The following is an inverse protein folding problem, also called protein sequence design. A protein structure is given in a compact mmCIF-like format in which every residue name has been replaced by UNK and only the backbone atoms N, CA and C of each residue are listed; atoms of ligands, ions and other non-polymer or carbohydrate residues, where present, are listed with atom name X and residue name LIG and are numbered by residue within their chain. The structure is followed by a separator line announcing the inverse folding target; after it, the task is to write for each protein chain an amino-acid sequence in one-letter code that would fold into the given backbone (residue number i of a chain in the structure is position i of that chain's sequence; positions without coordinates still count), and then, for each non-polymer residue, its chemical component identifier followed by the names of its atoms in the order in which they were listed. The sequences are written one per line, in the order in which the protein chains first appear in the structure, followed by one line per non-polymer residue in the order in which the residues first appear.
data_IF_347809152934
#
_entry.id   IF_347809152934
#
_cell.length_a   1.000
_cell.length_b   1.000
_cell.length_c   1.000
_cell.angle_alpha   90.00
_cell.angle_beta   90.00
_cell.angle_gamma   90.00
#
_symmetry.space_group_name_H-M   'P 1'
#
loop_
_entity.id
_entity.type
_entity.pdbx_description
1 polymer ?
#
# COMPACT_ATOMS: atom_id res chain seq x y z
N UNK A 1 -26.38 5.54 3.35
CA UNK A 1 -25.57 4.87 3.72
C UNK A 1 -24.00 4.02 2.83
N UNK A 2 -23.64 4.84 2.18
CA UNK A 2 -22.35 4.55 0.98
C UNK A 2 -21.21 4.39 0.85
N UNK A 3 -21.28 5.59 1.78
CA UNK A 3 -19.54 6.37 1.59
C UNK A 3 -18.06 6.01 2.93
N UNK A 4 -18.84 5.74 3.66
CA UNK A 4 -18.07 5.19 5.13
C UNK A 4 -17.04 4.21 5.38
N UNK A 5 -17.70 3.16 4.94
CA UNK A 5 -16.71 1.65 4.65
C UNK A 5 -15.03 2.12 4.31
N UNK A 6 -15.09 2.58 2.71
CA UNK A 6 -13.61 3.12 2.46
C UNK A 6 -12.89 3.82 3.32
N UNK A 7 -13.52 4.89 3.91
CA UNK A 7 -12.86 5.96 4.72
C UNK A 7 -12.02 5.17 5.98
N UNK A 8 -12.71 4.36 6.85
CA UNK A 8 -12.06 4.06 7.90
C UNK A 8 -10.82 2.93 7.75
N UNK A 9 -10.81 2.56 6.39
CA UNK A 9 -9.35 1.43 6.18
C UNK A 9 -8.58 2.61 5.70
N UNK A 10 -8.67 3.79 5.30
CA UNK A 10 -7.50 4.49 5.01
C UNK A 10 -6.79 5.21 5.69
N UNK A 11 -7.64 5.54 7.34
CA UNK A 11 -6.97 6.67 8.51
C UNK A 11 -5.82 5.12 9.17
N UNK A 12 -6.37 3.97 8.85
CA UNK A 12 -5.25 3.02 9.31
C UNK A 12 -4.26 3.05 8.74
N UNK A 13 -4.25 3.28 7.76
CA UNK A 13 -2.94 3.06 6.79
C UNK A 13 -2.05 4.19 6.87
N UNK A 14 -3.08 5.59 7.15
CA UNK A 14 -1.76 7.03 6.65
C UNK A 14 -0.91 7.23 8.39
N UNK A 15 -1.88 6.18 9.40
CA UNK A 15 -1.29 6.49 10.84
C UNK A 15 0.41 5.80 10.89
N UNK A 16 -0.18 4.75 10.37
CA UNK A 16 1.03 4.11 10.12
C UNK A 16 2.46 4.47 9.26
N UNK A 17 2.60 4.91 8.40
CA UNK A 17 3.48 5.56 7.48
C UNK A 17 3.58 6.96 7.77
N UNK A 18 2.62 7.63 8.74
CA UNK A 18 3.36 9.31 9.13
C UNK A 18 4.19 8.53 10.27
N UNK A 19 4.32 7.90 11.00
CA UNK A 19 4.85 7.54 12.48
C UNK A 19 6.55 7.19 11.97
N UNK A 20 6.06 6.45 10.65
CA UNK A 20 8.19 6.01 9.86
C UNK A 20 8.45 6.93 9.73
N UNK A 21 7.97 8.33 9.01
CA UNK A 21 8.40 9.51 8.35
C UNK A 21 8.79 10.80 9.59
N UNK A 22 8.28 10.51 10.71
CA UNK A 22 8.45 11.87 11.73
C UNK A 22 9.65 11.59 12.98
N UNK A 23 10.00 10.23 12.99
CA UNK A 23 10.89 9.45 13.46
C UNK A 23 12.13 9.92 13.12
N UNK A 24 12.72 10.23 11.49
CA UNK A 24 13.85 10.25 11.53
C UNK A 24 14.58 12.07 11.80
N UNK A 25 13.51 12.87 12.00
CA UNK A 25 13.87 14.20 12.38
C UNK A 25 14.10 14.55 13.23
N UNK A 26 15.03 13.66 14.28
CA UNK A 26 15.25 14.03 16.03
C UNK A 26 16.45 13.63 16.17
N UNK A 27 17.42 13.73 15.35
CA UNK A 27 18.74 14.03 15.64
C UNK A 27 19.76 14.82 15.83
N UNK A 28 19.64 15.32 16.70
CA UNK A 28 21.28 16.71 17.24
C UNK A 28 21.88 16.58 16.34
N UNK A 29 22.47 17.98 16.50
CA UNK A 29 23.79 18.16 15.50
C UNK A 29 24.92 17.75 16.04
N UNK A 30 25.33 16.93 14.90
CA UNK A 30 26.74 16.54 15.74
C UNK A 30 27.87 17.70 16.05
N UNK A 31 29.37 17.41 17.20
CA UNK A 31 29.59 18.37 17.27
C UNK A 31 30.86 18.51 16.29
N UNK A 32 31.55 19.49 15.64
CA UNK A 32 32.57 19.52 14.70
C UNK A 32 33.59 18.99 15.43
N UNK A 33 34.43 18.11 15.00
CA UNK A 33 35.62 17.29 15.46
C UNK A 33 36.56 17.87 14.81
N UNK A 34 37.52 18.35 15.47
CA UNK A 34 38.98 18.82 14.74
C UNK A 34 39.87 18.04 13.95
N UNK A 35 40.26 18.47 12.81
CA UNK A 35 40.95 17.81 11.77
C UNK A 35 42.73 17.84 11.99
N UNK A 36 43.12 16.66 11.52
CA UNK A 36 44.80 16.73 11.67
C UNK A 36 44.71 16.99 9.97
N UNK A 37 45.59 17.90 9.39
CA UNK A 37 46.01 18.18 8.25
C UNK A 37 47.53 16.72 7.81
N UNK A 38 47.45 15.72 7.16
CA UNK A 38 48.66 15.22 6.53
C UNK A 38 48.64 15.04 4.92
N UNK A 39 49.52 15.41 4.48
CA UNK A 39 50.23 15.73 2.87
C UNK A 39 49.80 14.43 2.19
N UNK A 40 49.12 15.08 0.65
CA UNK A 40 49.07 14.79 -0.57
C UNK A 40 50.17 14.49 -1.35
N UNK A 41 50.69 13.17 -1.58
CA UNK A 41 51.62 12.64 -2.31
C UNK A 41 50.83 12.14 -3.80
N UNK A 42 51.00 13.21 -4.73
CA UNK A 42 50.45 13.16 -6.43
C UNK A 42 50.63 12.09 -6.96
N UNK A 43 50.75 10.99 -6.69
CA UNK A 43 51.05 9.80 -7.89
C UNK A 43 50.38 8.50 -7.48
N UNK A 44 49.09 8.69 -6.87
CA UNK A 44 48.77 7.38 -6.34
C UNK A 44 47.39 7.76 -6.84
N UNK A 45 46.69 6.74 -8.12
CA UNK A 45 45.81 6.36 -8.97
C UNK A 45 44.88 5.89 -7.87
N UNK A 46 43.37 6.50 -8.18
CA UNK A 46 42.18 5.81 -7.58
C UNK A 46 42.19 4.65 -7.67
N UNK A 47 42.00 3.66 -6.78
CA UNK A 47 41.27 2.62 -6.67
C UNK A 47 40.00 2.60 -7.78
N UNK A 48 39.75 1.52 -8.69
CA UNK A 48 38.43 1.59 -9.45
C UNK A 48 37.72 0.24 -8.77
N UNK A 49 37.15 1.54 -7.78
CA UNK A 49 35.29 0.94 -7.75
C UNK A 49 34.92 1.81 -6.53
N UNK A 50 34.66 2.44 -6.91
CA UNK A 50 33.35 3.57 -6.78
C UNK A 50 32.08 2.96 -7.54
N UNK A 51 31.83 2.22 -6.87
CA UNK A 51 29.98 1.92 -7.54
C UNK A 51 29.59 3.51 -7.59
N UNK A 52 29.36 3.53 -9.01
CA UNK A 52 28.35 4.60 -9.66
C UNK A 52 26.66 4.08 -9.18
N UNK A 53 26.26 5.00 -8.77
CA UNK A 53 24.31 5.11 -8.17
C UNK A 53 24.07 4.39 -9.43
N UNK A 54 23.06 3.10 -9.12
CA UNK A 54 22.64 2.45 -10.47
C UNK A 54 21.66 3.35 -11.28
N UNK A 55 22.29 3.89 -12.39
CA UNK A 55 21.46 4.56 -13.09
C UNK A 55 20.96 3.06 -14.25
N UNK A 56 18.96 3.14 -14.19
CA UNK A 56 18.27 2.02 -14.77
C UNK A 56 18.85 2.69 -16.42
N UNK A 57 19.77 2.36 -16.92
CA UNK A 57 20.06 1.86 -18.57
C UNK A 57 19.11 1.08 -18.98
N UNK A 58 18.10 1.56 -19.15
CA UNK A 58 17.39 0.45 -20.08
C UNK A 58 17.48 0.61 -21.59
N UNK A 59 17.94 0.08 -22.26
CA UNK A 59 17.99 -0.05 -23.56
C UNK A 59 17.95 1.28 -24.25
N UNK A 60 19.15 2.29 -24.12
CA UNK A 60 19.29 3.61 -25.43
C UNK A 60 18.53 4.64 -24.95
N UNK A 61 18.03 4.77 -23.88
CA UNK A 61 17.13 6.23 -23.44
C UNK A 61 18.31 7.03 -22.65
N UNK A 62 19.10 7.91 -23.57
CA UNK A 62 19.58 8.81 -22.55
C UNK A 62 18.77 9.45 -21.38
N UNK A 63 19.71 9.45 -20.41
CA UNK A 63 18.88 10.29 -19.02
C UNK A 63 18.34 11.22 -19.81
N UNK A 64 17.01 11.88 -19.44
CA UNK A 64 16.59 13.50 -19.55
C UNK A 64 17.92 14.51 -19.39
N UNK A 65 18.32 15.37 -20.15
CA UNK A 65 19.13 16.54 -18.94
C UNK A 65 19.01 17.19 -17.96
N UNK A 66 19.88 17.18 -17.16
CA UNK A 66 19.62 18.16 -15.31
C UNK A 66 18.99 18.87 -16.32
N UNK A 67 17.46 19.88 -15.47
CA UNK A 67 16.64 20.84 -15.71
C UNK A 67 16.90 21.24 -13.86
N UNK A 68 17.27 22.80 -13.74
CA UNK A 68 17.66 23.16 -12.68
C UNK A 68 16.38 23.45 -12.08
N UNK A 69 15.30 23.75 -13.17
CA UNK A 69 13.59 24.52 -12.50
C UNK A 69 12.95 23.07 -12.26
N UNK A 70 13.31 21.97 -13.01
CA UNK A 70 12.39 20.91 -12.90
C UNK A 70 13.21 20.55 -11.45
N UNK A 71 14.21 20.68 -10.81
CA UNK A 71 14.78 20.02 -9.70
C UNK A 71 14.62 20.96 -8.49
N UNK A 72 13.96 21.66 -8.64
CA UNK A 72 13.05 23.49 -7.77
C UNK A 72 12.42 22.76 -7.69
N UNK A 73 11.07 22.57 -9.06
CA UNK A 73 10.05 22.17 -8.42
C UNK A 73 9.68 20.89 -7.57
N UNK A 74 10.70 19.58 -8.30
CA UNK A 74 10.38 18.62 -7.31
C UNK A 74 10.96 18.71 -5.75
N UNK A 75 11.59 19.62 -5.26
CA UNK A 75 12.03 20.27 -4.43
C UNK A 75 11.24 21.00 -3.50
N UNK A 76 10.15 21.74 -4.00
CA UNK A 76 8.88 22.28 -3.54
C UNK A 76 7.55 21.00 -3.23
N UNK A 77 7.97 20.06 -3.96
CA UNK A 77 6.73 19.15 -3.67
C UNK A 77 7.20 18.37 -2.78
N UNK A 78 8.46 18.23 -2.35
CA UNK A 78 9.17 17.35 -1.73
C UNK A 78 8.85 18.32 -0.09
N UNK A 79 8.67 19.39 -0.04
CA UNK A 79 9.05 20.42 1.18
C UNK A 79 7.60 20.60 1.45
N UNK A 80 6.53 19.97 0.77
CA UNK A 80 4.81 20.13 1.20
C UNK A 80 4.87 18.71 1.98
N UNK A 81 4.16 18.85 3.68
CA UNK A 81 3.79 18.37 4.10
C UNK A 81 2.78 16.89 3.68
N UNK A 82 3.40 15.63 4.40
CA UNK A 82 2.18 14.85 3.81
C UNK A 82 1.30 14.27 4.14
N UNK A 83 0.76 15.46 5.61
CA UNK A 83 -0.38 15.76 5.49
C UNK A 83 -1.22 16.30 4.97
N UNK A 84 -0.86 17.27 4.52
CA UNK A 84 -1.31 18.46 3.75
C UNK A 84 -1.85 17.88 1.95
N UNK A 85 -2.34 16.87 2.01
CA UNK A 85 -2.12 15.97 0.97
C UNK A 85 -2.83 16.48 -0.31
N UNK A 86 -4.20 17.34 -0.17
CA UNK A 86 -4.83 18.03 -0.98
C UNK A 86 -3.74 19.08 -2.00
N UNK A 87 -3.06 19.66 -0.97
CA UNK A 87 -1.83 20.81 -1.46
C UNK A 87 -0.74 19.86 -2.18
N UNK A 88 -0.79 18.38 -1.99
CA UNK A 88 0.61 17.70 -2.35
C UNK A 88 0.11 17.31 -3.60
N UNK A 89 -1.08 16.51 -3.79
CA UNK A 89 -1.84 15.76 -4.98
C UNK A 89 -1.49 17.31 -6.07
N UNK A 90 -2.36 18.35 -5.84
CA UNK A 90 -1.91 19.03 -6.67
C UNK A 90 -1.27 20.00 -7.11
N UNK A 91 -0.09 20.13 -6.55
CA UNK A 91 1.39 19.82 -6.44
C UNK A 91 2.21 18.91 -7.43
N UNK A 92 0.94 17.88 -7.45
CA UNK A 92 2.05 15.96 -7.70
C UNK A 92 1.12 16.60 -9.78
N UNK A 93 -0.23 16.55 -9.44
CA UNK A 93 -0.64 17.41 -10.37
C UNK A 93 0.23 18.11 -11.57
N UNK A 94 0.18 18.99 -10.94
CA UNK A 94 0.97 20.54 -11.68
C UNK A 94 2.19 20.22 -12.26
N UNK A 95 3.11 19.13 -11.74
CA UNK A 95 4.28 18.65 -12.15
C UNK A 95 4.25 17.91 -13.09
N UNK A 96 3.47 16.73 -13.12
CA UNK A 96 3.64 15.83 -14.05
C UNK A 96 3.16 16.62 -15.26
N UNK A 97 2.18 17.38 -15.12
CA UNK A 97 1.52 18.48 -16.29
C UNK A 97 2.25 19.26 -16.82
N UNK A 98 3.29 19.64 -16.62
CA UNK A 98 4.46 20.67 -16.81
C UNK A 98 5.57 20.24 -17.37
N UNK A 99 6.21 19.02 -16.49
CA UNK A 99 7.59 17.97 -16.71
C UNK A 99 6.79 16.85 -17.04
N UNK A 100 6.80 16.77 -18.61
CA UNK A 100 5.93 14.99 -18.91
C UNK A 100 6.76 14.36 -19.14
N UNK A 101 8.30 14.83 -19.22
CA UNK A 101 9.18 13.76 -19.46
C UNK A 101 10.32 13.75 -18.52
N UNK A 102 9.95 14.27 -16.89
CA UNK A 102 10.59 14.27 -16.09
C UNK A 102 10.83 12.69 -15.78
N UNK A 103 12.52 12.80 -14.86
CA UNK A 103 12.80 11.61 -14.20
C UNK A 103 12.27 11.67 -12.43
N UNK A 104 11.35 12.66 -12.10
CA UNK A 104 11.04 12.52 -10.93
C UNK A 104 9.48 12.01 -11.07
N UNK A 105 8.84 12.07 -12.47
CA UNK A 105 7.70 11.19 -12.46
C UNK A 105 7.32 9.67 -11.10
N UNK A 106 8.30 9.19 -11.22
CA UNK A 106 7.89 7.63 -10.61
C UNK A 106 7.97 8.33 -9.06
N UNK A 107 8.22 8.84 -8.46
CA UNK A 107 8.69 9.36 -7.53
C UNK A 107 6.85 10.53 -7.25
N UNK A 108 6.47 11.20 -8.41
CA UNK A 108 5.28 11.86 -7.92
C UNK A 108 3.90 11.17 -8.61
N UNK A 109 3.98 10.21 -9.00
CA UNK A 109 2.76 9.66 -9.63
C UNK A 109 2.91 8.29 -8.18
N UNK A 110 3.51 7.65 -7.50
CA UNK A 110 3.74 7.10 -6.58
C UNK A 110 3.30 7.77 -5.04
N UNK A 111 3.59 8.72 -5.19
CA UNK A 111 2.92 9.80 -4.13
C UNK A 111 1.34 10.26 -4.32
N UNK A 112 1.10 10.27 -5.79
CA UNK A 112 -0.39 11.19 -6.35
C UNK A 112 -1.51 9.83 -6.02
N UNK A 113 -0.65 8.50 -6.14
CA UNK A 113 -1.54 6.83 -5.77
C UNK A 113 -1.64 7.14 -4.15
N UNK A 114 -1.03 6.92 -3.52
CA UNK A 114 -1.38 7.65 -1.72
C UNK A 114 -1.91 8.65 -1.44
N UNK A 115 -1.98 9.48 -2.50
CA UNK A 115 -2.55 10.73 -2.16
C UNK A 115 -4.05 10.57 -2.38
N UNK A 116 -4.81 10.01 -3.53
CA UNK A 116 -5.75 10.14 -3.76
C UNK A 116 -6.36 8.85 -3.03
N UNK A 117 -5.78 7.74 -2.83
CA UNK A 117 -5.99 7.04 -1.80
C UNK A 117 -6.32 7.40 -0.72
N UNK A 118 -6.09 8.40 0.45
CA UNK A 118 -6.37 9.29 1.16
C UNK A 118 -7.01 10.28 0.85
N UNK A 119 -7.23 10.65 -0.06
CA UNK A 119 -8.58 11.69 -0.41
C UNK A 119 -9.50 11.08 -1.24
N UNK A 120 -9.97 9.69 -1.00
CA UNK A 120 -10.68 8.70 -1.40
C UNK A 120 -11.25 9.47 -3.06
N UNK A 121 -10.26 9.46 -3.99
CA UNK A 121 -10.28 9.27 -5.12
C UNK A 121 -9.71 8.06 -6.70
N UNK A 122 -10.51 6.97 -5.84
CA UNK A 122 -10.45 6.00 -6.68
C UNK A 122 -9.86 5.91 -8.04
N UNK A 123 -10.65 6.65 -8.80
CA UNK A 123 -10.27 6.81 -10.29
C UNK A 123 -9.40 7.41 -10.46
N UNK A 124 -8.97 8.50 -9.98
CA UNK A 124 -7.60 9.34 -10.17
C UNK A 124 -6.19 8.11 -9.42
N UNK A 125 -6.84 7.53 -8.69
CA UNK A 125 -5.63 6.73 -7.82
C UNK A 125 -5.54 5.84 -9.05
N UNK A 126 -6.09 4.84 -9.70
CA UNK A 126 -6.33 4.26 -11.04
C UNK A 126 -5.14 4.38 -12.25
N UNK A 127 -5.21 6.07 -12.36
CA UNK A 127 -5.22 6.65 -13.68
C UNK A 127 -3.46 6.65 -13.30
N UNK A 128 -3.10 7.42 -11.31
CA UNK A 128 -2.08 7.66 -11.60
C UNK A 128 -0.88 6.21 -11.06
N UNK A 129 -1.53 5.12 -10.72
CA UNK A 129 -1.07 3.91 -10.66
C UNK A 129 -0.63 3.73 -11.76
N UNK A 130 -1.70 2.86 -12.85
CA UNK A 130 -1.09 2.81 -14.07
C UNK A 130 -0.27 3.97 -14.85
N UNK A 131 0.18 5.18 -14.65
CA UNK A 131 1.18 5.78 -14.96
C UNK A 131 2.52 5.44 -14.49
N UNK A 132 1.99 5.24 -12.82
CA UNK A 132 3.37 4.68 -12.07
C UNK A 132 4.06 4.02 -12.64
N UNK A 133 3.33 2.55 -12.75
CA UNK A 133 3.64 1.19 -12.67
C UNK A 133 3.78 0.59 -14.66
N UNK A 134 3.39 1.75 -15.08
CA UNK A 134 4.04 1.88 -17.09
C UNK A 134 6.09 2.29 -16.57
N UNK A 135 5.94 3.02 -15.82
CA UNK A 135 7.65 3.21 -15.91
C UNK A 135 8.60 2.57 -14.76
N UNK A 136 7.65 1.81 -13.29
CA UNK A 136 8.14 1.22 -12.92
C UNK A 136 7.29 0.28 -12.31
N UNK A 137 7.49 -1.01 -12.83
CA UNK A 137 6.72 -2.61 -13.42
C UNK A 137 6.70 -2.64 -11.90
N UNK A 138 7.81 -2.80 -11.03
CA UNK A 138 8.07 -3.21 -10.09
C UNK A 138 7.76 -2.91 -8.58
N UNK A 139 7.11 -1.21 -8.55
CA UNK A 139 6.44 -1.15 -7.50
C UNK A 139 5.52 -1.83 -6.48
N UNK A 140 6.45 -2.90 -5.40
CA UNK A 140 5.54 -3.44 -4.78
C UNK A 140 4.57 -2.34 -4.14
N UNK A 141 4.35 -1.53 -3.55
CA UNK A 141 3.34 -0.77 -2.99
C UNK A 141 2.17 -0.41 -4.14
N UNK A 142 2.88 0.49 -4.86
CA UNK A 142 1.80 0.85 -5.94
C UNK A 142 0.94 -0.60 -5.97
N UNK A 143 1.57 -1.47 -6.78
CA UNK A 143 0.77 -2.78 -7.09
C UNK A 143 0.06 -3.36 -5.96
N UNK A 144 0.39 -2.91 -4.38
CA UNK A 144 -0.48 -3.55 -3.57
C UNK A 144 -1.91 -2.66 -3.29
N UNK A 145 -1.44 -1.66 -3.33
CA UNK A 145 -2.77 -0.53 -3.11
C UNK A 145 -3.47 -0.46 -4.22
N UNK A 146 -2.76 -0.83 -5.35
CA UNK A 146 -4.07 -0.38 -6.77
C UNK A 146 -4.93 -1.99 -6.39
N UNK A 147 -3.99 -3.15 -6.08
CA UNK A 147 -4.75 -4.75 -6.17
C UNK A 147 -5.76 -4.47 -5.28
N UNK A 148 -5.23 -4.00 -4.15
CA UNK A 148 -6.41 -3.73 -2.49
C UNK A 148 -7.55 -3.06 -2.87
N UNK A 149 -7.68 -1.91 -3.55
CA UNK A 149 -8.32 -0.72 -3.90
C UNK A 149 -9.61 -0.77 -5.00
N UNK A 150 -8.72 -1.90 -6.16
CA UNK A 150 -9.52 -1.26 -7.19
C UNK A 150 -11.07 -2.68 -6.94
N UNK A 151 -10.78 -3.76 -6.49
CA UNK A 151 -12.24 -4.79 -5.75
C UNK A 151 -13.29 -4.14 -4.96
N UNK A 152 -12.68 -3.04 -4.17
CA UNK A 152 -13.30 -2.48 -3.27
C UNK A 152 -14.24 -1.49 -3.51
N UNK A 153 -13.62 -0.41 -4.44
CA UNK A 153 -14.30 0.56 -5.25
C UNK A 153 -15.05 0.31 -6.25
N UNK A 154 -15.11 -0.87 -6.42
CA UNK A 154 -16.60 -1.39 -7.50
C UNK A 154 -17.84 -1.50 -6.76
N UNK A 155 -18.70 -0.78 -7.80
CA UNK A 155 -20.09 -0.72 -7.76
C UNK A 155 -21.18 -1.66 -8.56
N UNK A 156 -22.09 -2.16 -8.72
CA UNK A 156 -23.05 -2.45 -9.25
C UNK A 156 -23.18 -1.76 -10.90
N UNK A 157 -22.64 -0.10 -10.81
CA UNK A 157 -22.46 0.16 -12.78
C UNK A 157 -20.91 0.45 -12.61
N UNK A 158 -20.17 -0.20 -12.20
CA UNK A 158 -19.02 -0.88 -12.48
C UNK A 158 -18.82 -1.31 -14.18
N UNK A 159 -17.85 -0.67 -15.12
CA UNK A 159 -18.10 -1.21 -16.63
C UNK A 159 -16.94 -2.41 -16.18
N UNK A 160 -17.09 -3.46 -16.68
CA UNK A 160 -16.30 -5.00 -17.40
C UNK A 160 -15.76 -5.77 -16.00
N UNK A 161 -16.65 -5.74 -14.87
CA UNK A 161 -16.02 -6.08 -13.42
C UNK A 161 -15.03 -7.20 -13.28
N UNK A 162 -15.53 -8.01 -13.92
CA UNK A 162 -14.44 -9.21 -14.12
C UNK A 162 -12.97 -8.98 -14.75
N UNK A 163 -12.92 -7.82 -15.96
CA UNK A 163 -11.91 -7.22 -16.12
C UNK A 163 -10.74 -6.16 -15.28
N UNK A 164 -11.35 -5.74 -14.44
CA UNK A 164 -11.34 -5.02 -13.15
C UNK A 164 -11.09 -6.11 -12.05
N UNK A 165 -11.34 -7.00 -11.85
CA UNK A 165 -10.95 -8.20 -11.09
C UNK A 165 -10.06 -8.66 -10.91
N UNK A 166 -9.53 -9.12 -12.49
CA UNK A 166 -8.49 -9.88 -12.69
C UNK A 166 -7.55 -8.94 -13.14
N UNK A 167 -7.44 -7.74 -13.26
CA UNK A 167 -6.25 -6.40 -13.14
C UNK A 167 -6.06 -6.50 -11.65
N UNK A 168 -6.58 -6.42 -10.27
CA UNK A 168 -6.64 -6.64 -9.73
C UNK A 168 -5.70 -7.20 -8.76
N UNK A 169 -6.29 -8.81 -9.09
CA UNK A 169 -5.54 -10.31 -9.13
C UNK A 169 -4.19 -10.29 -9.31
N UNK A 170 -3.80 -9.51 -10.56
CA UNK A 170 -2.23 -9.94 -11.27
C UNK A 170 -1.56 -8.72 -10.38
N UNK A 171 -2.42 -8.02 -10.02
CA UNK A 171 -1.64 -6.78 -8.94
C UNK A 171 -0.81 -6.93 -7.68
N UNK A 172 -1.82 -7.74 -7.31
CA UNK A 172 -2.09 -8.28 -6.07
C UNK A 172 -1.08 -9.42 -6.12
N UNK A 173 -0.81 -10.36 -7.09
CA UNK A 173 0.18 -11.92 -7.18
C UNK A 173 1.66 -11.10 -7.75
N UNK A 174 1.57 -9.99 -8.56
CA UNK A 174 3.08 -9.18 -8.62
C UNK A 174 3.21 -8.81 -7.62
N UNK A 175 2.73 -7.98 -6.65
CA UNK A 175 2.96 -7.88 -5.28
C UNK A 175 3.64 -8.26 -4.57
N UNK A 176 3.41 -9.67 -4.40
CA UNK A 176 3.55 -10.75 -3.45
C UNK A 176 5.21 -11.19 -3.98
N UNK A 177 5.39 -11.35 -5.37
CA UNK A 177 6.13 -11.37 -5.96
C UNK A 177 7.34 -10.61 -5.61
N UNK A 178 7.07 -9.56 -5.91
CA UNK A 178 7.94 -8.43 -5.78
C UNK A 178 8.59 -8.32 -4.58
N UNK A 179 7.93 -7.98 -3.20
CA UNK A 179 8.01 -8.01 -2.04
C UNK A 179 9.01 -9.02 -1.60
N UNK A 180 9.11 -9.87 -2.31
CA UNK A 180 10.63 -11.02 -1.31
C UNK A 180 11.82 -10.40 -1.66
N UNK A 181 11.72 -10.16 -2.88
CA UNK A 181 13.36 -9.81 -3.40
C UNK A 181 13.16 -8.05 -3.02
N UNK A 182 12.61 -7.84 -3.12
CA UNK A 182 12.74 -6.19 -2.70
C UNK A 182 13.96 -5.61 -1.68
N UNK A 183 14.60 -4.96 -2.65
CA UNK A 183 15.97 -4.20 -1.27
C UNK A 183 15.06 -3.14 -0.81
N UNK A 184 16.39 -3.32 0.73
CA UNK A 184 15.95 -2.48 1.52
C UNK A 184 16.52 -0.74 1.20
N UNK A 185 15.97 0.10 1.10
CA UNK A 185 16.23 1.34 1.03
C UNK A 185 16.51 1.90 2.30
N UNK A 186 17.81 2.60 1.78
CA UNK A 186 18.93 2.82 3.02
C UNK A 186 18.44 3.97 4.38
N UNK A 187 17.73 4.15 3.91
CA UNK A 187 17.11 5.20 4.77
C UNK A 187 15.86 4.88 5.61
N UNK A 188 16.00 3.18 5.68
CA UNK A 188 14.88 2.73 6.63
C UNK A 188 15.83 1.27 7.60
N UNK A 189 15.52 1.12 8.58
CA UNK A 189 16.04 0.42 9.57
C UNK A 189 15.56 -1.16 9.02
N UNK A 190 16.18 -2.32 9.39
CA UNK A 190 15.46 -3.06 9.25
C UNK A 190 14.11 -3.78 9.87
N UNK A 191 13.52 -3.17 11.23
CA UNK A 191 12.78 -3.39 11.24
C UNK A 191 11.31 -2.61 10.83
N UNK A 192 12.01 -1.12 10.50
CA UNK A 192 10.82 -0.52 9.54
C UNK A 192 10.47 -1.22 8.47
N UNK A 193 11.24 -1.21 7.88
CA UNK A 193 11.62 -3.01 6.50
C UNK A 193 10.64 -3.16 6.29
N UNK A 194 11.10 -4.31 7.45
CA UNK A 194 10.26 -5.60 7.83
C UNK A 194 8.54 -5.53 8.16
N UNK A 195 8.53 -3.98 9.06
CA UNK A 195 7.17 -3.65 9.03
C UNK A 195 6.67 -3.23 7.45
N UNK A 196 7.30 -2.63 6.61
CA UNK A 196 6.66 -1.93 5.36
C UNK A 196 6.43 -3.25 4.24
N UNK A 197 7.39 -4.56 3.84
CA UNK A 197 7.06 -5.70 4.25
C UNK A 197 5.83 -6.14 4.25
N UNK A 198 5.69 -6.44 5.48
CA UNK A 198 4.38 -6.69 6.39
C UNK A 198 3.24 -6.52 5.71
N UNK A 199 3.42 -4.99 6.04
CA UNK A 199 2.24 -4.12 5.40
C UNK A 199 1.69 -4.56 3.76
N UNK A 200 2.69 -4.58 3.04
CA UNK A 200 2.69 -4.79 1.59
C UNK A 200 1.73 -6.07 1.16
N UNK A 201 2.92 -6.99 1.67
CA UNK A 201 2.50 -8.32 1.60
C UNK A 201 0.59 -8.87 2.35
N UNK A 202 0.95 -7.82 3.47
CA UNK A 202 -0.86 -8.08 3.86
C UNK A 202 -2.10 -7.22 3.24
N UNK A 203 -1.77 -6.29 2.22
CA UNK A 203 -2.65 -5.31 1.68
C UNK A 203 -2.57 -6.54 -0.09
N UNK A 204 -1.57 -6.68 -0.15
CA UNK A 204 -1.73 -7.79 -1.64
C UNK A 204 -2.85 -9.65 -1.04
N UNK A 205 -2.72 -9.86 0.27
CA UNK A 205 -3.70 -10.95 0.62
C UNK A 205 -5.39 -10.18 0.80
N UNK A 206 -5.17 -8.93 1.31
CA UNK A 206 -6.55 -8.43 1.16
C UNK A 206 -7.35 -7.86 0.07
N UNK A 207 -6.48 -7.49 -0.59
CA UNK A 207 -6.91 -7.75 -2.41
C UNK A 207 -7.49 -9.22 -3.06
N UNK A 208 -6.15 -9.97 -2.77
CA UNK A 208 -7.08 -11.15 -3.16
C UNK A 208 -7.84 -12.04 -2.60
N UNK A 209 -8.67 -11.97 -1.38
CA UNK A 209 -9.75 -11.85 -0.61
C UNK A 209 -11.13 -11.32 -1.32
N UNK A 210 -10.75 -10.21 -1.43
CA UNK A 210 -11.68 -9.16 -2.07
C UNK A 210 -12.00 -9.67 -3.28
N UNK A 211 -11.14 -10.05 -4.11
CA UNK A 211 -11.12 -10.75 -5.58
C UNK A 211 -11.80 -12.03 -5.56
N UNK A 212 -11.13 -12.50 -4.68
CA UNK A 212 -12.10 -14.05 -4.57
C UNK A 212 -13.57 -14.26 -3.70
N UNK A 213 -13.60 -13.21 -3.11
CA UNK A 213 -14.93 -12.58 -2.24
C UNK A 213 -16.33 -12.05 -3.33
N UNK A 214 -15.73 -11.00 -4.15
CA UNK A 214 -16.30 -10.53 -5.30
C UNK A 214 -17.12 -11.63 -6.47
N UNK A 215 -15.90 -12.23 -6.60
CA UNK A 215 -16.99 -13.79 -7.59
C UNK A 215 -17.41 -14.68 -6.70
N UNK A 216 -17.70 -14.82 -5.94
CA UNK A 216 -18.69 -15.43 -4.88
C UNK A 216 -17.63 -16.62 -4.21
N UNK A 217 -16.18 -16.82 -4.33
CA UNK A 217 -15.47 -18.14 -3.99
C UNK A 217 -15.14 -17.85 -2.74
N UNK A 218 -16.16 -17.83 -1.93
CA UNK A 218 -16.02 -17.72 -0.48
C UNK A 218 -14.55 -18.53 0.25
N UNK A 219 -14.72 -19.82 -0.08
CA UNK A 219 -13.64 -20.44 0.41
C UNK A 219 -12.08 -20.17 0.09
N UNK A 220 -12.04 -19.58 -0.78
CA UNK A 220 -10.88 -19.01 -1.89
C UNK A 220 -10.55 -18.09 -0.92
N UNK A 221 -11.73 -17.02 -0.47
CA UNK A 221 -11.17 -15.75 0.14
C UNK A 221 -10.90 -15.90 1.38
N UNK A 222 -10.79 -17.11 2.25
CA UNK A 222 -10.73 -17.23 3.67
C UNK A 222 -9.05 -17.17 3.98
N UNK A 223 -8.69 -18.12 3.46
CA UNK A 223 -7.03 -18.19 3.35
C UNK A 223 -6.43 -16.76 3.30
N UNK A 224 -7.10 -15.86 2.05
CA UNK A 224 -6.31 -15.06 1.87
C UNK A 224 -6.44 -13.64 3.11
N UNK A 225 -8.10 -13.65 3.26
CA UNK A 225 -8.06 -13.07 4.71
C UNK A 225 -7.27 -13.35 5.79
N UNK A 226 -7.03 -14.35 6.22
CA UNK A 226 -6.82 -14.95 6.98
C UNK A 226 -4.90 -14.80 7.18
N UNK A 227 -4.41 -14.35 5.83
CA UNK A 227 -3.15 -14.25 6.00
C UNK A 227 -2.76 -12.75 5.99
N UNK A 228 -3.78 -11.95 5.61
CA UNK A 228 -3.85 -10.37 5.93
C UNK A 228 -3.98 -10.02 7.07
N UNK A 229 -5.33 -10.63 7.45
CA UNK A 229 -5.13 -10.54 8.84
C UNK A 229 -4.01 -10.85 10.19
N UNK A 230 -3.09 -11.93 9.87
CA UNK A 230 -2.08 -12.45 10.85
C UNK A 230 -0.64 -11.57 10.67
N UNK A 231 -0.38 -11.39 9.05
CA UNK A 231 1.15 -10.99 8.89
C UNK A 231 0.75 -9.05 9.43
N UNK A 232 -0.10 -8.38 8.96
CA UNK A 232 -0.16 -7.00 8.98
C UNK A 232 -0.11 -6.66 10.83
N UNK A 233 0.68 -5.68 11.33
CA UNK A 233 1.25 -5.66 12.60
C UNK A 233 -0.25 -4.76 12.82
N UNK A 234 -1.02 -3.66 12.29
CA UNK A 234 -1.81 -3.19 12.16
C UNK A 234 -3.28 -3.23 11.77
N UNK A 235 -3.37 -5.08 11.55
CA UNK A 235 -5.12 -5.56 10.74
C UNK A 235 -5.83 -4.80 10.74
N UNK A 236 -6.22 -4.25 9.41
CA UNK A 236 -7.71 -3.61 9.03
C UNK A 236 -9.22 -4.44 9.42
N UNK A 237 -9.89 -3.80 10.44
CA UNK A 237 -11.24 -4.79 11.03
C UNK A 237 -11.76 -4.84 9.76
N UNK A 238 -11.83 -4.57 8.86
CA UNK A 238 -12.54 -5.38 7.58
C UNK A 238 -12.04 -6.34 6.80
N UNK A 239 -10.94 -6.59 6.96
CA UNK A 239 -10.60 -7.48 6.86
C UNK A 239 -11.19 -9.02 7.62
N UNK A 240 -11.28 -8.31 8.81
CA UNK A 240 -11.66 -10.00 9.58
C UNK A 240 -13.48 -9.34 9.68
N UNK A 241 -13.94 -8.51 9.31
CA UNK A 241 -15.61 -8.98 8.99
C UNK A 241 -15.77 -9.56 7.60
N UNK A 242 -15.04 -9.82 6.46
CA UNK A 242 -14.91 -10.14 5.35
C UNK A 242 -14.50 -11.74 5.66
N UNK A 243 -13.71 -12.06 6.50
CA UNK A 243 -13.01 -13.38 6.97
C UNK A 243 -14.32 -13.76 7.62
N UNK A 244 -15.08 -12.92 8.50
CA UNK A 244 -16.55 -13.62 8.89
C UNK A 244 -17.48 -13.94 7.98
N UNK A 245 -17.81 -12.91 7.50
CA UNK A 245 -18.41 -13.39 5.97
C UNK A 245 -18.70 -14.23 5.14
N UNK A 246 -16.93 -14.34 4.83
CA UNK A 246 -16.47 -15.44 3.50
C UNK A 246 -17.00 -17.01 4.81
N UNK A 247 -15.95 -16.71 6.00
CA UNK A 247 -16.76 -18.77 6.89
C UNK A 247 -18.02 -18.49 6.68
N UNK A 248 -18.85 -17.73 7.06
CA UNK A 248 -20.18 -17.52 6.97
C UNK A 248 -21.01 -18.13 6.15
N UNK A 249 -20.43 -17.60 4.66
CA UNK A 249 -20.86 -18.56 3.33
C UNK A 249 -20.31 -19.82 3.01
N UNK A 250 -19.38 -20.11 3.64
CA UNK A 250 -18.85 -21.21 3.30
C UNK A 250 -19.36 -22.53 4.79
N UNK A 251 -20.33 -22.06 5.37
CA UNK A 251 -20.99 -22.71 6.33
C UNK A 251 -19.98 -23.01 7.59
N UNK A 252 -18.72 -22.36 8.03
CA UNK A 252 -17.91 -21.92 9.01
C UNK A 252 -18.26 -21.54 9.99
N UNK A 253 -19.78 -21.66 10.59
CA UNK A 253 -19.91 -20.83 11.63
C UNK A 253 -19.08 -20.22 13.01
N UNK A 254 -18.58 -21.24 13.13
CA UNK A 254 -17.58 -21.43 14.55
C UNK A 254 -16.39 -19.86 14.30
N UNK A 255 -16.02 -20.63 13.40
CA UNK A 255 -14.78 -19.13 12.57
C UNK A 255 -15.70 -17.90 11.99
N UNK A 256 -16.86 -18.02 11.47
CA UNK A 256 -17.39 -17.35 10.89
C UNK A 256 -17.39 -15.93 12.64
N UNK A 257 -17.98 -16.66 14.17
CA UNK A 257 -18.12 -15.66 15.02
C UNK A 257 -17.27 -15.44 15.82
N UNK A 258 -15.70 -16.01 15.78
CA UNK A 258 -14.10 -15.73 15.92
C UNK A 258 -14.00 -14.85 14.99
N UNK A 259 -13.96 -14.57 13.69
CA UNK A 259 -13.86 -13.67 12.70
C UNK A 259 -14.02 -12.53 13.40
N UNK A 260 -15.38 -12.62 13.51
CA UNK A 260 -16.55 -11.38 13.94
C UNK A 260 -16.25 -10.65 15.29
N UNK A 261 -16.20 -11.58 16.16
CA UNK A 261 -15.54 -11.36 17.66
C UNK A 261 -13.77 -10.06 17.41
N UNK A 262 -12.95 -10.85 16.49
CA UNK A 262 -11.73 -9.88 16.45
C UNK A 262 -12.19 -8.58 15.56
N UNK A 263 -13.33 -8.61 15.05
CA UNK A 263 -13.37 -7.29 14.37
C UNK A 263 -13.93 -6.77 15.40
N UNK A 264 -14.77 -7.32 16.52
CA UNK A 264 -15.55 -6.07 17.29
C UNK A 264 -14.26 -5.73 18.61
N UNK A 265 -13.33 -6.17 18.21
CA UNK A 265 -12.40 -5.18 19.20
C UNK A 265 -12.20 -4.24 18.80
N UNK A 266 -12.09 -3.99 17.58
CA UNK A 266 -11.15 -2.73 17.14
C UNK A 266 -12.72 -1.74 17.51
N UNK A 267 -12.68 -0.55 17.97
CA UNK A 267 -13.03 0.92 18.12
C UNK A 267 -13.64 1.58 16.59
N UNK A 268 -14.36 1.96 16.80
CA UNK A 268 -15.25 2.51 15.17
C UNK A 268 -16.31 1.89 14.82
N UNK A 269 -16.71 2.31 13.46
CA UNK A 269 -17.81 2.26 12.91
C UNK A 269 -18.61 1.08 12.64
N UNK A 270 -17.70 0.05 12.42
CA UNK A 270 -17.64 -1.46 12.22
C UNK A 270 -17.77 -2.39 13.57
N UNK A 271 -17.48 -1.80 14.75
CA UNK A 271 -17.65 -2.31 15.70
C UNK A 271 -19.31 -3.13 16.19
N UNK A 272 -20.08 -2.17 15.79
CA UNK A 272 -20.90 -2.71 16.44
C UNK A 272 -21.74 -3.31 15.00
N UNK A 273 -21.86 -3.21 14.06
CA UNK A 273 -22.22 -4.45 13.16
C UNK A 273 -21.30 -6.03 13.53
N UNK A 274 -19.66 -5.31 13.68
CA UNK A 274 -19.43 -6.86 14.02
C UNK A 274 -20.05 -7.69 15.35
N UNK A 275 -20.35 -6.89 16.52
CA UNK A 275 -20.96 -7.55 17.63
C UNK A 275 -22.09 -8.30 16.85
N UNK A 276 -23.05 -7.54 16.27
CA UNK A 276 -24.71 -8.23 15.59
C UNK A 276 -24.35 -9.58 14.94
N UNK A 277 -22.95 -9.12 14.50
CA UNK A 277 -22.78 -10.79 14.00
C UNK A 277 -22.34 -12.24 14.24
N UNK A 278 -21.64 -11.86 15.16
CA UNK A 278 -21.48 -12.67 16.02
C UNK A 278 -22.53 -13.92 16.60
N UNK A 279 -23.68 -13.30 16.87
CA UNK A 279 -24.83 -14.00 17.80
C UNK A 279 -25.71 -14.70 16.23
N UNK A 280 -25.56 -13.96 15.19
CA UNK A 280 -26.10 -14.46 14.33
C UNK A 280 -25.16 -15.56 13.71
N UNK A 281 -23.90 -15.60 13.60
CA UNK A 281 -23.02 -16.67 12.81
C UNK A 281 -23.81 -18.13 14.22
N UNK A 282 -23.37 -18.01 15.40
CA UNK A 282 -23.39 -18.60 16.28
C UNK A 282 -24.91 -19.32 16.85
N UNK A 283 -26.14 -18.58 16.02
CA UNK A 283 -27.45 -18.93 15.86
C UNK A 283 -27.42 -20.08 14.58
N UNK A 284 -26.84 -19.67 13.60
CA UNK A 284 -27.05 -20.30 12.49
C UNK A 284 -26.02 -21.70 12.53
N UNK A 285 -25.11 -21.78 13.23
CA UNK A 285 -24.29 -22.65 13.89
C UNK A 285 -25.17 -23.77 14.51
N UNK A 286 -25.72 -23.73 15.60
CA UNK A 286 -27.20 -23.85 16.59
C UNK A 286 -28.11 -24.76 15.53
N UNK A 287 -28.81 -24.03 14.91
CA UNK A 287 -28.95 -24.30 13.36
C UNK A 287 -28.75 -25.40 12.77
N UNK A 288 -28.07 -25.33 12.09
CA UNK A 288 -27.06 -26.37 11.51
C UNK A 288 -27.30 -27.90 11.70
N UNK A 289 -26.46 -27.90 13.51
CA UNK A 289 -26.36 -28.92 14.32
C UNK A 289 -27.71 -29.76 15.14
N UNK A 290 -28.80 -28.84 15.02
CA UNK A 290 -30.08 -29.27 14.87
C UNK A 290 -30.89 -30.11 13.69
N UNK A 291 -30.41 -29.54 12.75
CA UNK A 291 -31.14 -30.19 11.70
C UNK A 291 -30.46 -31.92 11.39
N UNK A 292 -32.24 -32.28 11.16
CA UNK A 292 -31.69 -34.05 11.28
C UNK A 292 -31.33 -34.18 9.85
N UNK A 293 -30.35 -35.28 9.97
CA UNK A 293 -29.51 -36.14 9.06
C UNK A 293 -30.40 -36.56 8.08
#
# INVERSE_FOLDING_TARGET
MKSNLAAVALAALMLSAGAVVARAQNNPPATPATTPTNGQDPTKKPPADAVAPLTLDSAGVTAPPVNAEEDAAVKSFRDIPNTDMAKKNKAGEDFVQKYPQSRYRPEIYAWLVKGYLGTDQPDKMEIAGDQELALVPTDAQVLAIEGSTLPRAMSASTPNPEKRLQKAEDYCKRALDVVTTMPKPANLTDQEFAIAKAQITAMAYSGLGVVAFRRGKFADAIPNFDQATKIDPSPDPVNFYLLGISNEKASHFDDAAAAFSKCSTFPGGMQATCKAKIDEAKKLGATQLSAPK
#
